data_IF_213237659986
#
_entry.id   IF_213237659986
#
_cell.length_a   1.000
_cell.length_b   1.000
_cell.length_c   1.000
_cell.angle_alpha   90.00
_cell.angle_beta   90.00
_cell.angle_gamma   90.00
#
_symmetry.space_group_name_H-M   'P 1'
#
loop_
_entity.id
_entity.type
_entity.pdbx_description
1 polymer ?
#
# COMPACT_ATOMS: atom_id res chain seq x y z
N UNK A 1 -8.65 -15.74 -15.90
CA UNK A 1 -7.15 -16.05 -15.50
C UNK A 1 -6.96 -14.75 -13.70
N UNK A 2 -5.89 -15.16 -13.47
CA UNK A 2 -5.72 -14.04 -12.33
C UNK A 2 -3.89 -14.04 -12.61
N UNK A 3 -4.36 -12.49 -12.45
CA UNK A 3 -2.96 -11.75 -13.07
C UNK A 3 -2.08 -11.54 -11.53
N UNK A 4 -1.07 -11.94 -11.14
CA UNK A 4 -0.40 -12.06 -9.93
C UNK A 4 1.08 -11.21 -10.16
N UNK A 5 0.85 -9.96 -9.41
CA UNK A 5 2.51 -9.57 -9.30
C UNK A 5 2.58 -9.63 -7.96
N UNK A 6 3.86 -9.67 -7.74
CA UNK A 6 4.45 -9.63 -6.02
C UNK A 6 6.14 -8.90 -6.46
N UNK A 7 5.83 -8.27 -5.17
CA UNK A 7 6.87 -7.40 -4.76
C UNK A 7 7.89 -7.69 -3.59
N UNK A 8 9.46 -8.36 -3.30
CA UNK A 8 9.79 -8.72 -2.25
C UNK A 8 10.25 -7.37 -1.65
N UNK A 9 10.23 -6.93 -0.32
CA UNK A 9 11.30 -6.14 0.60
C UNK A 9 10.64 -4.73 -0.01
N UNK A 10 9.22 -4.40 -0.31
CA UNK A 10 9.54 -2.67 -1.28
C UNK A 10 8.84 -2.00 0.05
N UNK A 11 9.43 -0.73 -0.50
CA UNK A 11 8.95 0.34 0.33
C UNK A 11 7.83 0.95 -0.20
N UNK A 12 6.90 1.44 0.91
CA UNK A 12 5.69 1.78 0.45
C UNK A 12 5.62 3.12 0.97
N UNK A 13 4.83 3.88 0.15
CA UNK A 13 4.65 5.35 0.11
C UNK A 13 3.29 5.48 0.13
N UNK A 14 2.36 5.99 1.46
CA UNK A 14 1.04 6.58 1.17
C UNK A 14 0.66 7.96 1.67
N UNK A 15 -0.11 8.00 0.28
CA UNK A 15 -0.67 9.50 0.30
C UNK A 15 -2.28 9.46 0.79
N UNK A 16 -2.81 10.38 0.88
CA UNK A 16 -4.69 10.86 0.98
C UNK A 16 -4.87 11.32 -0.42
N UNK A 17 -6.19 10.34 -0.93
CA UNK A 17 -5.94 10.76 -2.21
C UNK A 17 -7.29 11.99 -1.82
N UNK A 18 -7.10 13.36 -2.94
CA UNK A 18 -7.72 14.25 -2.21
C UNK A 18 -7.67 14.70 -3.72
N UNK A 19 -9.44 14.76 -3.97
CA UNK A 19 -9.82 15.52 -5.58
C UNK A 19 -9.40 16.91 -5.21
N UNK A 20 -9.21 17.04 -6.71
CA UNK A 20 -9.04 18.30 -6.83
C UNK A 20 -7.54 19.35 -5.94
N UNK A 21 -6.97 18.57 -5.30
CA UNK A 21 -5.71 18.99 -4.54
C UNK A 21 -4.79 17.80 -4.42
N UNK A 22 -3.99 17.22 -4.32
CA UNK A 22 -3.45 16.39 -5.09
C UNK A 22 -2.12 16.53 -3.90
N UNK A 23 -2.28 15.86 -2.75
CA UNK A 23 -1.40 15.46 -1.83
C UNK A 23 0.09 14.80 -2.22
N UNK A 24 1.03 15.96 -1.75
CA UNK A 24 2.67 16.15 -2.26
C UNK A 24 3.26 15.65 -1.55
N UNK A 25 3.19 15.55 -0.25
CA UNK A 25 3.71 14.55 1.36
C UNK A 25 3.24 13.31 1.30
N UNK A 26 4.14 12.48 1.27
CA UNK A 26 3.82 11.11 2.21
C UNK A 26 3.19 11.35 3.41
N UNK A 27 2.17 11.21 3.70
CA UNK A 27 1.69 10.74 5.47
C UNK A 27 1.92 9.83 6.18
N UNK A 28 2.65 8.69 5.42
CA UNK A 28 3.33 7.37 6.07
C UNK A 28 4.40 6.65 5.13
N UNK A 29 5.21 6.40 5.33
CA UNK A 29 5.94 5.02 4.55
C UNK A 29 6.46 3.86 5.61
N UNK A 30 6.33 2.99 4.94
CA UNK A 30 6.29 1.59 5.74
C UNK A 30 7.66 0.96 4.68
N UNK A 31 8.31 0.08 5.63
CA UNK A 31 9.10 -0.85 4.54
C UNK A 31 7.91 -2.20 4.98
N UNK A 32 7.85 -3.28 3.73
CA UNK A 32 7.42 -4.59 4.08
C UNK A 32 8.19 -5.46 3.64
N UNK A 33 8.18 -6.84 4.04
CA UNK A 33 8.28 -7.75 3.76
C UNK A 33 7.81 -8.16 2.81
N UNK A 34 6.33 -8.41 2.19
CA UNK A 34 6.13 -8.61 0.77
C UNK A 34 4.99 -7.78 0.14
N UNK A 35 4.51 -7.29 -1.09
CA UNK A 35 3.39 -6.84 -1.51
C UNK A 35 3.43 -7.84 -2.72
N UNK A 36 1.37 -8.32 -2.48
CA UNK A 36 1.23 -9.05 -3.59
C UNK A 36 -0.27 -8.34 -4.14
N UNK A 37 -0.14 -7.83 -5.84
CA UNK A 37 -1.12 -7.21 -6.04
C UNK A 37 -2.01 -8.29 -6.52
N UNK A 38 -3.64 -8.53 -7.06
CA UNK A 38 -3.95 -9.20 -7.91
C UNK A 38 -4.97 -8.95 -8.49
N UNK A 39 -5.32 -8.98 -9.49
CA UNK A 39 -6.02 -8.48 -10.61
C UNK A 39 -7.36 -10.19 -11.25
N UNK A 40 -8.20 -10.08 -10.95
CA UNK A 40 -9.38 -10.92 -12.32
C UNK A 40 -9.55 -10.43 -13.03
N UNK A 41 -10.23 -11.12 -14.25
CA UNK A 41 -9.80 -10.34 -15.71
C UNK A 41 -11.01 -9.70 -16.05
N UNK A 42 -12.20 -10.01 -14.94
CA UNK A 42 -13.28 -9.41 -15.03
C UNK A 42 -13.17 -8.58 -14.35
N UNK A 43 -12.73 -8.32 -13.39
CA UNK A 43 -12.70 -7.08 -11.83
C UNK A 43 -12.14 -5.96 -12.54
N UNK A 44 -12.64 -4.96 -12.06
CA UNK A 44 -12.18 -3.58 -12.20
C UNK A 44 -11.00 -2.95 -11.60
N UNK A 45 -11.21 -3.73 -9.91
CA UNK A 45 -10.51 -3.44 -9.30
C UNK A 45 -8.95 -4.66 -8.84
N UNK A 46 -8.33 -4.31 -8.26
CA UNK A 46 -7.46 -4.87 -7.65
C UNK A 46 -7.49 -5.27 -5.93
N UNK A 47 -6.98 -6.62 -6.19
CA UNK A 47 -6.83 -6.93 -4.67
C UNK A 47 -5.55 -7.18 -3.79
N UNK A 48 -5.18 -6.60 -2.62
CA UNK A 48 -3.75 -6.12 -2.46
C UNK A 48 -3.42 -7.27 -0.80
N UNK A 49 -2.71 -7.45 -0.64
CA UNK A 49 -1.89 -7.88 0.55
C UNK A 49 -0.50 -7.27 0.79
N UNK A 50 -0.36 -6.24 2.25
CA UNK A 50 1.23 -6.10 2.17
C UNK A 50 0.89 -6.91 3.53
N UNK A 51 2.62 -7.75 3.48
CA UNK A 51 2.77 -8.38 4.46
C UNK A 51 3.86 -8.25 5.38
N UNK A 52 3.69 -8.46 6.88
CA UNK A 52 5.13 -8.05 7.54
C UNK A 52 5.17 -6.88 7.70
N UNK A 53 4.73 -5.25 7.40
CA UNK A 53 5.18 -4.16 7.70
C UNK A 53 5.56 -3.43 8.63
N UNK A 54 6.46 -2.67 8.73
CA UNK A 54 6.44 -1.59 9.80
C UNK A 54 6.64 -0.02 9.33
N UNK A 55 6.01 0.79 9.45
CA UNK A 55 6.35 2.04 9.76
C UNK A 55 7.90 2.83 9.52
N UNK A 56 8.50 3.11 8.88
CA UNK A 56 9.71 3.79 8.71
C UNK A 56 9.39 5.82 8.84
N UNK A 57 8.20 5.74 8.51
CA UNK A 57 7.64 7.20 8.50
C UNK A 57 6.35 7.48 9.22
N UNK A 58 6.09 8.45 9.50
CA UNK A 58 4.64 8.68 10.03
C UNK A 58 3.72 7.67 11.26
N UNK A 59 2.34 8.49 10.97
CA UNK A 59 1.96 7.29 11.85
C UNK A 59 0.88 6.62 11.33
N UNK A 60 1.04 5.48 11.07
CA UNK A 60 -0.11 4.41 10.12
C UNK A 60 -1.25 4.01 11.19
N UNK A 61 -1.73 4.15 12.28
CA UNK A 61 -2.86 3.97 13.01
C UNK A 61 -3.88 4.72 12.55
N UNK A 62 -3.66 6.04 11.79
CA UNK A 62 -4.48 6.88 11.58
C UNK A 62 -5.61 6.07 10.41
N UNK A 63 -4.78 4.98 9.73
CA UNK A 63 -5.55 4.43 8.35
C UNK A 63 -6.82 3.51 9.40
N UNK A 64 -6.32 3.26 10.65
CA UNK A 64 -7.45 2.34 11.10
C UNK A 64 -8.46 3.34 11.99
N UNK A 65 -8.53 4.56 11.94
CA UNK A 65 -9.63 5.47 12.68
C UNK A 65 -10.59 5.17 11.80
N UNK A 66 -12.05 5.50 12.00
CA UNK A 66 -13.20 6.03 11.44
C UNK A 66 -13.06 7.00 10.23
N UNK A 67 -12.56 7.58 10.65
CA UNK A 67 -12.32 8.84 9.16
C UNK A 67 -10.82 8.08 8.47
N UNK A 68 -10.00 7.77 8.91
CA UNK A 68 -9.21 6.78 8.23
C UNK A 68 -9.53 5.96 6.86
N UNK A 69 -10.90 4.39 7.46
CA UNK A 69 -11.41 3.89 6.89
C UNK A 69 -12.41 4.41 6.06
N UNK A 70 -12.29 5.39 6.10
CA UNK A 70 -13.75 6.28 4.98
C UNK A 70 -12.89 6.99 4.12
N UNK A 71 -11.60 7.22 3.96
CA UNK A 71 -10.61 7.83 3.37
C UNK A 71 -10.28 7.18 1.84
N UNK A 72 -9.92 7.97 1.30
CA UNK A 72 -8.93 6.99 0.06
C UNK A 72 -7.67 7.33 -0.37
N UNK A 73 -6.45 6.57 -0.82
CA UNK A 73 -5.58 6.57 -0.75
C UNK A 73 -4.70 6.16 -1.93
N UNK A 74 -3.95 6.65 -1.88
CA UNK A 74 -2.79 6.52 -3.43
C UNK A 74 -1.79 5.84 -2.90
N UNK A 75 -1.13 4.47 -3.04
CA UNK A 75 0.35 3.99 -2.14
C UNK A 75 1.24 3.71 -3.34
N UNK A 76 2.48 4.23 -3.72
CA UNK A 76 3.32 3.87 -4.68
C UNK A 76 4.51 3.21 -3.92
N UNK A 77 5.46 2.97 -4.69
CA UNK A 77 6.49 1.85 -4.34
C UNK A 77 7.34 1.96 -5.55
N UNK A 78 8.84 1.71 -5.58
CA UNK A 78 9.80 1.50 -6.49
C UNK A 78 10.26 -0.30 -6.68
N UNK A 79 10.57 -0.78 -7.43
CA UNK A 79 11.06 -2.16 -8.17
C UNK A 79 12.28 -1.80 -7.58
N UNK A 80 13.68 -2.30 -6.82
CA UNK A 80 14.60 -1.80 -6.48
C UNK A 80 15.80 -3.11 -7.46
N UNK A 81 14.92 -3.92 -8.34
CA UNK A 81 15.72 -4.59 -8.89
C UNK A 81 15.61 -4.06 -10.48
N UNK A 82 15.58 -2.62 -10.78
CA UNK A 82 15.00 -2.10 -11.91
C UNK A 82 15.86 -0.53 -11.93
N UNK A 83 17.20 -0.57 -13.00
CA UNK A 83 17.57 0.39 -13.10
C UNK A 83 17.09 2.21 -13.19
N UNK A 84 16.44 1.76 -14.36
CA UNK A 84 15.15 3.03 -14.82
C UNK A 84 14.08 3.10 -13.66
N UNK A 85 14.54 4.51 -12.73
CA UNK A 85 13.57 4.74 -11.79
C UNK A 85 12.10 5.30 -12.55
N UNK A 86 12.17 5.80 -13.92
CA UNK A 86 10.96 6.21 -14.49
C UNK A 86 10.01 4.91 -15.14
N UNK A 87 11.02 3.96 -15.23
CA UNK A 87 10.00 2.40 -15.04
C UNK A 87 9.74 2.04 -13.67
N UNK A 88 10.63 2.27 -13.12
CA UNK A 88 10.43 1.33 -11.35
C UNK A 88 9.11 2.11 -10.52
N UNK A 89 8.73 2.86 -11.62
CA UNK A 89 7.48 3.28 -10.29
C UNK A 89 6.44 3.02 -10.48
N UNK A 90 5.81 2.63 -9.67
CA UNK A 90 4.64 1.64 -9.44
C UNK A 90 3.58 2.42 -8.54
N UNK A 91 2.26 2.60 -8.66
CA UNK A 91 1.43 3.19 -8.03
C UNK A 91 0.06 2.82 -8.10
N UNK A 92 -0.75 2.36 -7.14
CA UNK A 92 -2.28 2.20 -6.51
C UNK A 92 -2.97 3.42 -6.50
N UNK A 93 -4.20 3.52 -7.17
CA UNK A 93 -5.18 4.80 -6.50
C UNK A 93 -6.57 4.09 -6.09
N UNK A 94 -7.15 5.09 -5.56
CA UNK A 94 -8.73 4.65 -4.63
C UNK A 94 -8.60 3.66 -3.71
N UNK A 95 -7.27 3.18 -2.79
CA UNK A 95 -6.90 2.45 -2.37
C UNK A 95 -8.07 2.67 -1.14
N UNK A 96 -8.65 1.04 -0.41
CA UNK A 96 -9.08 1.32 0.84
C UNK A 96 -8.71 0.44 1.68
N UNK A 97 -8.68 0.26 2.99
CA UNK A 97 -8.46 -0.91 3.98
C UNK A 97 -9.52 -1.48 4.93
N UNK A 98 -10.71 -1.88 4.38
CA UNK A 98 -11.78 -1.65 4.73
C UNK A 98 -11.99 -2.38 6.30
N UNK A 99 -10.77 -3.90 6.45
CA UNK A 99 -10.67 -4.15 7.66
C UNK A 99 -9.77 -3.58 8.35
N UNK A 100 -9.33 -2.14 7.97
CA UNK A 100 -7.80 -1.68 8.71
C UNK A 100 -6.65 -2.34 8.29
N UNK A 101 -5.71 -2.19 9.76
CA UNK A 101 -4.59 -2.41 9.77
C UNK A 101 -4.33 -3.16 11.14
N UNK A 102 -4.06 -4.47 10.73
CA UNK A 102 -3.50 -5.65 11.54
C UNK A 102 -1.86 -5.48 12.04
N UNK A 103 -1.78 -4.82 13.67
CA UNK A 103 -0.68 -4.62 13.65
C UNK A 103 -0.54 -5.40 15.43
N UNK A 104 0.73 -6.22 15.03
CA UNK A 104 0.97 -7.48 16.61
C UNK A 104 2.18 -6.60 17.02
N UNK A 105 2.36 -6.52 18.46
CA UNK A 105 3.36 -6.15 18.67
C UNK A 105 4.83 -7.64 18.79
N UNK A 106 5.45 -7.88 17.74
CA UNK A 106 6.44 -8.64 17.96
C UNK A 106 7.55 -8.79 19.33
N UNK A 107 8.59 -9.83 19.08
CA UNK A 107 9.62 -10.41 19.69
C UNK A 107 10.28 -8.80 20.30
N UNK A 108 10.35 -8.26 20.72
CA UNK A 108 11.27 -7.00 21.61
C UNK A 108 10.53 -5.94 21.36
N UNK A 109 9.83 -5.55 21.41
CA UNK A 109 8.71 -4.48 20.57
C UNK A 109 8.73 -4.37 19.67
N UNK A 110 9.01 -4.72 18.79
CA UNK A 110 8.61 -4.83 17.08
C UNK A 110 7.66 -4.70 17.00
N UNK A 111 6.46 -3.35 16.51
CA UNK A 111 5.53 -3.92 16.24
C UNK A 111 5.49 -4.24 14.48
N UNK A 112 4.73 -5.45 14.06
CA UNK A 112 4.77 -5.70 13.05
C UNK A 112 2.95 -5.56 12.47
N UNK A 113 2.89 -5.32 11.04
CA UNK A 113 1.51 -4.93 10.94
C UNK A 113 1.65 -5.51 9.36
N UNK A 114 0.12 -6.08 9.06
CA UNK A 114 -0.34 -6.77 8.00
C UNK A 114 -1.85 -5.89 7.50
N UNK A 115 -1.75 -5.76 6.36
CA UNK A 115 -3.14 -5.09 5.37
C UNK A 115 -3.59 -6.15 4.56
N UNK A 116 -4.70 -6.20 4.07
CA UNK A 116 -5.82 -6.64 2.83
C UNK A 116 -6.63 -5.14 2.83
N UNK A 117 -6.16 -4.75 1.42
CA UNK A 117 -6.92 -3.91 0.62
C UNK A 117 -7.24 -3.94 -1.21
N UNK A 118 -8.77 -3.38 -1.13
CA UNK A 118 -8.26 -3.06 -2.57
C UNK A 118 -8.46 -1.41 -2.96
N UNK A 119 -7.77 -1.80 -4.20
CA UNK A 119 -7.37 -0.59 -5.19
C UNK A 119 -8.40 -0.44 -6.27
N UNK A 120 -9.00 0.84 -6.90
CA UNK A 120 -9.55 0.94 -7.90
C UNK A 120 -9.00 0.28 -9.05
N UNK A 121 -7.40 1.66 -9.40
CA UNK A 121 -7.18 1.72 -10.38
C UNK A 121 -5.60 1.60 -9.82
N UNK A 122 -4.65 0.81 -10.82
CA UNK A 122 -2.82 0.60 -10.57
C UNK A 122 -1.95 0.88 -11.98
N UNK A 123 -1.16 1.38 -11.73
CA UNK A 123 -0.01 1.57 -12.85
C UNK A 123 1.16 0.55 -11.97
N UNK A 124 0.94 -0.61 -13.09
CA UNK A 124 1.89 -1.61 -12.02
C UNK A 124 3.00 -2.21 -13.32
N UNK A 125 2.90 -1.84 -14.10
CA UNK A 125 4.20 -1.98 -15.57
C UNK A 125 4.79 -0.28 -15.90
#
# INVERSE_FOLDING_TARGET
>A
MVLRFVWEKPVITMYKERFGKPEREAFVAVKARKLVVSKQDEDSKFSCVLEDFFPIMGKIGYVSTEEGKADKYVLCWFDDGVDDFSKAFRRLTGVTFLEGINCVAGEQDKTTCNARFDAKHGKIE
#
